data_IF_190268199299
#
_entry.id   IF_190268199299
#
_cell.length_a   1.000
_cell.length_b   1.000
_cell.length_c   1.000
_cell.angle_alpha   90.00
_cell.angle_beta   90.00
_cell.angle_gamma   90.00
#
_symmetry.space_group_name_H-M   'P 1'
#
loop_
_entity.id
_entity.type
_entity.pdbx_description
1 polymer ?
#
# COMPACT_ATOMS: atom_id res chain seq x y z
N UNK A 1 -18.95 -5.90 28.06
CA UNK A 1 -19.46 -5.68 26.53
C UNK A 1 -19.19 -4.45 26.13
N UNK A 2 -19.63 -3.36 26.40
CA UNK A 2 -19.66 -2.19 26.12
C UNK A 2 -17.98 -1.65 26.10
N UNK A 3 -16.79 -1.98 27.01
CA UNK A 3 -15.88 -1.34 26.41
C UNK A 3 -14.88 -2.10 25.35
N UNK A 4 -15.34 -3.45 25.12
CA UNK A 4 -14.67 -3.99 23.81
C UNK A 4 -15.35 -3.29 22.66
N UNK A 5 -16.91 -2.96 22.54
CA UNK A 5 -17.42 -2.11 21.28
C UNK A 5 -16.63 -0.72 21.52
N UNK A 6 -16.57 -0.20 22.28
CA UNK A 6 -16.17 1.32 21.64
C UNK A 6 -14.70 1.09 21.44
N UNK A 7 -13.99 -0.19 21.58
CA UNK A 7 -12.72 -0.05 21.07
C UNK A 7 -12.42 -0.53 19.80
N UNK A 8 -13.31 -1.25 19.26
CA UNK A 8 -13.54 -1.98 18.00
C UNK A 8 -14.24 -0.81 16.79
N UNK A 9 -14.90 0.04 17.62
CA UNK A 9 -15.56 1.60 16.69
C UNK A 9 -14.38 2.24 16.04
N UNK A 10 -13.68 2.79 17.56
CA UNK A 10 -12.31 3.44 17.33
C UNK A 10 -11.19 3.00 16.32
N UNK A 11 -11.26 1.39 16.63
CA UNK A 11 -10.03 0.55 15.56
C UNK A 11 -10.57 1.02 14.31
N UNK A 12 -11.84 1.01 13.69
CA UNK A 12 -12.62 1.14 12.59
C UNK A 12 -12.64 2.31 12.21
N UNK A 13 -12.39 3.18 12.71
CA UNK A 13 -12.75 4.70 12.72
C UNK A 13 -10.91 5.33 12.25
N UNK A 14 -9.81 4.34 12.97
CA UNK A 14 -8.98 5.06 12.90
C UNK A 14 -8.46 4.02 11.10
N UNK A 15 -8.96 2.90 10.92
CA UNK A 15 -8.47 2.14 9.52
C UNK A 15 -8.88 2.63 8.45
N UNK A 16 -9.87 3.50 8.72
CA UNK A 16 -11.22 4.29 7.55
C UNK A 16 -10.28 5.04 7.45
N UNK A 17 -9.50 6.02 8.43
CA UNK A 17 -8.96 7.21 8.10
C UNK A 17 -7.56 6.99 7.79
N UNK A 18 -6.62 6.00 8.03
CA UNK A 18 -5.41 5.68 7.74
C UNK A 18 -6.04 5.52 5.78
N UNK A 19 -7.01 4.64 5.61
CA UNK A 19 -7.08 4.25 4.10
C UNK A 19 -7.52 5.23 3.28
N UNK A 20 -7.97 6.41 3.81
CA UNK A 20 -8.29 7.44 3.24
C UNK A 20 -7.51 8.35 3.10
N UNK A 21 -6.38 8.44 4.40
CA UNK A 21 -5.58 9.44 4.60
C UNK A 21 -4.33 8.61 3.22
N UNK A 22 -4.21 7.64 3.05
CA UNK A 22 -3.26 6.86 2.32
C UNK A 22 -2.23 6.35 2.95
N UNK A 23 -2.55 6.06 4.61
CA UNK A 23 -1.76 5.32 5.23
C UNK A 23 -1.12 3.94 5.07
N UNK A 24 -1.92 3.47 3.84
CA UNK A 24 -1.46 2.07 3.56
C UNK A 24 -0.84 1.96 2.84
N UNK A 25 0.79 3.21 3.24
CA UNK A 25 1.99 2.80 2.67
C UNK A 25 2.98 1.88 3.20
N UNK A 26 3.78 1.00 2.87
CA UNK A 26 4.79 -0.37 3.08
C UNK A 26 6.07 0.88 3.21
N UNK A 27 6.22 2.28 2.57
CA UNK A 27 7.46 3.04 2.58
C UNK A 27 7.56 3.64 3.38
N UNK A 28 6.46 4.33 4.30
CA UNK A 28 6.17 5.80 4.82
C UNK A 28 7.13 5.83 5.85
N UNK A 29 8.30 6.33 6.07
CA UNK A 29 9.11 6.72 7.26
C UNK A 29 7.95 7.31 7.95
N UNK A 30 7.92 7.72 9.00
CA UNK A 30 6.95 7.94 10.29
C UNK A 30 7.33 9.05 10.47
N UNK A 31 6.59 9.83 10.31
CA UNK A 31 6.99 11.54 10.89
C UNK A 31 7.90 11.48 12.06
N UNK A 32 8.64 12.22 12.59
CA UNK A 32 9.32 12.01 13.71
C UNK A 32 8.68 12.65 15.02
N UNK A 33 7.01 12.79 15.00
CA UNK A 33 6.65 12.94 16.25
C UNK A 33 5.82 11.73 16.55
N UNK A 34 5.63 11.21 16.53
CA UNK A 34 5.00 9.42 17.03
C UNK A 34 6.07 8.80 17.30
N UNK A 35 6.81 8.09 18.95
CA UNK A 35 7.30 7.36 19.49
C UNK A 35 8.35 5.98 18.55
N UNK A 36 9.34 6.30 18.20
CA UNK A 36 10.34 5.45 17.69
C UNK A 36 9.45 3.58 17.43
N UNK A 37 9.54 3.09 16.53
CA UNK A 37 9.74 2.33 16.12
C UNK A 37 10.77 2.72 15.08
N UNK A 38 11.99 3.00 15.09
CA UNK A 38 13.44 2.95 14.74
C UNK A 38 13.77 1.39 15.16
N UNK A 39 13.48 0.59 14.21
CA UNK A 39 13.97 -0.69 14.13
C UNK A 39 14.73 -0.77 13.25
N UNK A 40 15.89 -0.52 12.76
CA UNK A 40 16.99 -0.65 11.47
C UNK A 40 16.37 -1.10 10.09
N UNK A 41 16.92 -0.39 9.35
CA UNK A 41 16.11 -1.29 7.66
C UNK A 41 16.91 -2.28 7.38
N UNK A 42 17.84 -3.13 7.99
CA UNK A 42 17.99 -4.71 8.30
C UNK A 42 17.21 -5.32 9.36
N UNK A 43 15.75 -5.20 9.90
CA UNK A 43 14.82 -5.69 10.53
C UNK A 43 13.73 -6.42 9.62
N UNK A 44 13.88 -5.20 9.04
CA UNK A 44 12.30 -5.82 7.84
C UNK A 44 12.36 -6.48 6.72
N UNK A 45 13.51 -7.41 6.71
CA UNK A 45 13.73 -8.43 5.99
C UNK A 45 13.59 -9.85 6.74
N UNK A 46 12.97 -9.83 7.87
CA UNK A 46 13.23 -10.93 8.77
C UNK A 46 11.45 -11.15 9.48
N UNK A 47 11.07 -9.81 9.10
CA UNK A 47 8.74 -10.35 9.85
C UNK A 47 8.01 -11.08 8.68
N UNK A 48 7.17 -11.46 9.35
CA UNK A 48 6.08 -12.24 9.11
C UNK A 48 4.82 -11.03 8.12
N UNK A 49 4.81 -9.65 8.36
CA UNK A 49 4.40 -8.52 8.17
C UNK A 49 4.38 -8.46 6.58
N UNK A 50 5.55 -7.89 5.67
CA UNK A 50 5.34 -7.94 4.70
C UNK A 50 5.24 -8.95 3.54
N UNK A 51 4.79 -10.24 4.35
CA UNK A 51 4.81 -12.04 3.42
C UNK A 51 2.96 -11.47 3.74
N UNK A 52 2.22 -11.28 4.70
CA UNK A 52 1.03 -11.00 4.76
C UNK A 52 0.37 -10.10 4.13
N UNK A 53 0.80 -8.94 3.66
CA UNK A 53 0.58 -7.97 3.07
C UNK A 53 0.29 -8.43 1.53
N UNK A 54 1.41 -9.19 1.24
CA UNK A 54 1.52 -9.56 -0.38
C UNK A 54 0.89 -10.83 -0.97
N UNK A 55 0.22 -11.46 0.25
CA UNK A 55 -0.36 -12.43 -0.62
C UNK A 55 -2.16 -11.76 -0.44
N UNK A 56 -2.39 -10.59 0.59
CA UNK A 56 -3.83 -9.91 1.01
C UNK A 56 -3.61 -9.20 -0.89
N UNK A 57 -2.99 -8.24 -0.90
CA UNK A 57 -3.04 -7.60 -2.32
C UNK A 57 -3.08 -8.17 -3.12
N UNK A 58 -2.16 -9.74 -3.12
CA UNK A 58 -2.53 -10.88 -4.60
C UNK A 58 -3.83 -10.95 -4.63
N UNK A 59 -4.98 -10.98 -3.25
CA UNK A 59 -6.37 -11.82 -3.49
C UNK A 59 -7.12 -10.73 -3.61
N UNK A 60 -6.89 -8.88 -3.56
CA UNK A 60 -7.75 -8.02 -3.90
C UNK A 60 -7.99 -7.98 -5.22
N UNK A 61 -9.44 -8.07 -5.82
CA UNK A 61 -9.63 -7.78 -7.33
C UNK A 61 -9.71 -6.29 -7.58
N UNK A 62 -9.51 -5.69 -6.40
CA UNK A 62 -9.58 -4.04 -7.03
C UNK A 62 -11.16 -3.67 -7.44
N UNK A 63 -11.90 -4.74 -7.16
CA UNK A 63 -13.81 -4.11 -6.95
C UNK A 63 -14.06 -3.06 -5.77
N UNK A 64 -14.93 -2.22 -5.62
CA UNK A 64 -15.10 -1.86 -4.65
C UNK A 64 -16.02 -2.45 -3.23
N UNK A 65 -15.16 -2.28 -2.08
CA UNK A 65 -15.52 -3.13 -1.14
C UNK A 65 -14.23 -4.66 -0.99
N UNK A 66 -13.63 -5.01 -2.33
CA UNK A 66 -13.07 -5.75 -1.91
C UNK A 66 -11.77 -6.26 -1.76
N UNK A 67 -11.11 -5.04 -0.57
CA UNK A 67 -10.62 -5.38 0.01
C UNK A 67 -9.73 -6.82 1.10
N UNK A 68 -9.31 -7.73 0.90
CA UNK A 68 -8.62 -8.76 1.77
C UNK A 68 -7.36 -8.27 2.77
N UNK A 69 -7.43 -8.43 4.06
CA UNK A 69 -6.43 -8.75 4.66
C UNK A 69 -6.34 -10.26 5.66
N UNK A 70 -5.13 -10.65 5.73
CA UNK A 70 -4.38 -11.70 6.44
C UNK A 70 -3.75 -11.49 7.33
N UNK A 71 -3.59 -12.73 8.17
CA UNK A 71 -3.42 -12.59 9.63
C UNK A 71 -2.61 -14.00 9.92
N UNK A 72 -1.59 -14.54 10.68
CA UNK A 72 -1.24 -16.11 10.87
C UNK A 72 -2.60 -16.45 12.18
N UNK A 73 -2.79 -17.23 12.44
CA UNK A 73 -3.65 -17.54 13.30
C UNK A 73 -2.23 -18.82 13.54
N UNK A 74 -1.82 -18.68 15.17
CA UNK A 74 -0.97 -19.98 15.61
C UNK A 74 -1.62 -20.56 16.92
N UNK A 75 -2.67 -20.86 17.44
CA UNK A 75 -3.11 -21.26 18.57
C UNK A 75 -2.94 -22.56 17.95
N UNK A 76 -3.44 -23.42 17.27
CA UNK A 76 -3.37 -24.74 17.16
C UNK A 76 -2.65 -25.30 16.00
N UNK A 77 -1.55 -24.58 15.77
CA UNK A 77 -1.19 -24.79 14.75
C UNK A 77 -1.14 -23.75 13.97
N UNK A 78 -0.16 -23.51 12.50
CA UNK A 78 0.43 -22.35 11.54
C UNK A 78 -1.06 -22.04 10.81
N UNK A 79 -1.84 -21.55 10.56
CA UNK A 79 -2.95 -21.00 9.47
C UNK A 79 -2.87 -19.76 9.27
N UNK A 80 -3.16 -19.58 8.06
CA UNK A 80 -3.79 -18.54 7.49
C UNK A 80 -5.28 -17.86 7.44
N UNK A 81 -5.63 -16.50 8.46
CA UNK A 81 -6.73 -16.06 8.45
C UNK A 81 -6.74 -15.04 7.66
N UNK A 82 -8.23 -15.18 6.61
CA UNK A 82 -8.38 -14.48 5.51
C UNK A 82 -9.84 -13.81 5.88
N UNK A 83 -9.60 -12.45 5.76
CA UNK A 83 -11.06 -11.56 6.47
C UNK A 83 -11.03 -10.70 4.92
N UNK A 84 -12.44 -10.34 4.57
CA UNK A 84 -12.80 -9.75 3.25
C UNK A 84 -13.48 -8.94 3.67
N UNK A 85 -13.55 -7.18 3.35
CA UNK A 85 -14.68 -6.60 3.68
C UNK A 85 -15.82 -6.83 2.22
N UNK A 86 -17.03 -7.37 3.40
CA UNK A 86 -18.19 -8.25 2.50
C UNK A 86 -17.95 -9.44 2.41
N UNK A 87 -19.22 -9.94 2.29
CA UNK A 87 -19.61 -11.64 2.11
C UNK A 87 -18.06 -12.14 1.55
N UNK A 88 -17.59 -13.11 2.23
CA UNK A 88 -17.15 -14.39 0.82
C UNK A 88 -17.63 -15.39 0.37
N UNK A 89 -17.33 -15.37 -0.89
CA UNK A 89 -17.96 -15.82 -1.55
C UNK A 89 -17.23 -17.15 -2.24
N UNK A 90 -17.98 -18.40 -3.06
CA UNK A 90 -16.77 -19.51 -3.34
C UNK A 90 -16.06 -19.21 -4.36
N UNK A 91 -16.31 -18.69 -5.16
CA UNK A 91 -14.98 -17.40 -5.77
C UNK A 91 -13.97 -16.94 -5.02
N UNK A 92 -14.18 -16.58 -3.98
CA UNK A 92 -12.77 -16.25 -3.03
C UNK A 92 -11.66 -17.33 -2.79
N UNK A 93 -12.74 -18.61 -2.39
CA UNK A 93 -11.96 -19.50 -1.78
C UNK A 93 -11.22 -20.26 -3.12
N UNK A 94 -12.09 -20.55 -4.52
CA UNK A 94 -11.11 -20.59 -5.93
C UNK A 94 -9.68 -19.97 -5.84
N UNK A 95 -10.04 -18.78 -5.99
CA UNK A 95 -8.91 -17.77 -6.22
C UNK A 95 -7.82 -18.03 -5.61
N UNK A 96 -8.10 -18.02 -3.61
CA UNK A 96 -7.23 -18.59 -3.00
C UNK A 96 -6.57 -19.70 -2.86
N UNK A 97 -7.19 -20.67 -3.57
CA UNK A 97 -6.56 -21.90 -3.79
C UNK A 97 -5.70 -22.03 -4.97
N UNK A 98 -6.19 -21.49 -5.94
CA UNK A 98 -5.73 -20.96 -7.47
C UNK A 98 -4.44 -20.42 -7.22
N UNK A 99 -4.91 -19.37 -6.43
CA UNK A 99 -2.88 -18.21 -6.21
C UNK A 99 -1.88 -19.33 -5.41
N UNK A 100 -2.71 -20.03 -4.35
CA UNK A 100 -1.40 -20.35 -3.74
C UNK A 100 -0.53 -22.20 -4.18
N UNK A 101 -1.62 -22.52 -4.99
CA UNK A 101 -1.33 -23.29 -6.51
C UNK A 101 -0.18 -23.07 -7.48
N UNK A 102 -0.65 -21.65 -7.64
CA UNK A 102 0.54 -21.13 -8.92
C UNK A 102 1.67 -20.42 -8.08
N UNK A 103 1.61 -20.22 -6.59
CA UNK A 103 3.10 -19.59 -6.00
C UNK A 103 3.91 -21.12 -5.65
N UNK A 104 3.35 -21.73 -5.00
CA UNK A 104 4.11 -23.29 -5.22
C UNK A 104 4.73 -23.76 -6.70
N UNK A 105 4.11 -23.45 -7.85
CA UNK A 105 4.59 -23.71 -8.76
C UNK A 105 5.70 -23.23 -9.60
N UNK A 106 5.25 -21.90 -9.30
CA UNK A 106 6.09 -20.12 -9.34
C UNK A 106 7.44 -20.84 -9.73
N UNK A 107 8.80 -19.99 -10.33
CA UNK A 107 10.03 -20.06 -10.32
C UNK A 107 10.57 -18.69 -10.19
N UNK A 108 9.88 -17.60 -10.79
CA UNK A 108 9.53 -16.09 -10.81
C UNK A 108 8.29 -15.61 -10.19
N UNK A 109 8.43 -14.10 -10.11
CA UNK A 109 7.01 -13.46 -9.70
C UNK A 109 6.61 -13.21 -11.20
N UNK A 110 7.14 -13.54 -11.91
CA UNK A 110 6.30 -13.00 -13.50
C UNK A 110 5.52 -14.50 -14.10
N UNK A 111 5.44 -15.73 -13.65
CA UNK A 111 4.90 -16.92 -13.41
C UNK A 111 3.61 -16.80 -12.69
N UNK A 112 3.33 -15.77 -12.46
CA UNK A 112 2.36 -14.95 -11.30
C UNK A 112 1.69 -13.97 -11.94
N UNK A 113 2.17 -13.61 -13.39
CA UNK A 113 1.54 -12.41 -14.43
C UNK A 113 -0.13 -12.94 -14.15
N UNK A 114 -0.04 -14.47 -15.02
CA UNK A 114 -1.74 -14.65 -15.66
C UNK A 114 -3.08 -14.89 -14.18
N UNK A 115 -1.96 -15.19 -13.17
CA UNK A 115 -3.07 -14.77 -12.21
C UNK A 115 -3.83 -13.40 -11.86
N UNK A 116 -2.33 -12.46 -11.41
CA UNK A 116 -3.06 -11.12 -11.04
C UNK A 116 -3.77 -10.58 -12.59
N UNK A 117 -3.38 -10.91 -13.26
CA UNK A 117 -4.15 -9.85 -14.59
C UNK A 117 -5.93 -10.58 -14.63
N UNK A 118 -5.78 -12.27 -14.25
CA UNK A 118 -6.93 -12.58 -14.07
C UNK A 118 -8.22 -11.88 -12.90
N UNK A 119 -7.28 -11.85 -11.69
CA UNK A 119 -7.91 -11.60 -10.51
C UNK A 119 -8.18 -10.15 -10.27
N UNK A 120 -6.67 -9.55 -10.26
CA UNK A 120 -6.33 -8.36 -9.64
C UNK A 120 -6.39 -7.48 -11.05
N UNK A 121 -6.70 -7.21 -12.43
CA UNK A 121 -6.93 -6.89 -13.32
C UNK A 121 -7.10 -5.15 -12.95
N UNK A 122 -8.49 -4.75 -12.33
CA UNK A 122 -9.04 -3.52 -11.96
C UNK A 122 -8.36 -2.68 -11.04
N UNK A 123 -7.22 -3.54 -9.89
CA UNK A 123 -7.00 -3.18 -9.25
C UNK A 123 -5.12 -2.73 -9.85
N UNK A 124 -4.73 -3.66 -10.83
CA UNK A 124 -3.63 -3.19 -11.31
C UNK A 124 -3.92 -1.60 -12.26
N UNK A 125 -4.71 -2.03 -13.27
CA UNK A 125 -5.36 -1.14 -13.93
C UNK A 125 -5.18 0.40 -13.46
N UNK A 126 -5.99 0.52 -11.97
CA UNK A 126 -6.32 1.57 -11.25
C UNK A 126 -4.72 2.01 -10.65
N UNK A 127 -3.80 1.54 -10.33
CA UNK A 127 -2.80 2.00 -10.04
C UNK A 127 -2.01 2.57 -10.64
N UNK A 128 -1.83 1.96 -12.34
CA UNK A 128 -1.23 2.28 -13.02
C UNK A 128 -1.59 3.81 -13.82
N UNK A 129 -3.53 3.96 -13.78
CA UNK A 129 -3.91 5.79 -14.03
C UNK A 129 -3.66 6.35 -13.61
N UNK A 130 -3.28 5.64 -11.74
CA UNK A 130 -2.88 6.70 -10.35
C UNK A 130 -1.69 7.23 -10.91
N UNK A 131 -0.64 6.12 -11.29
CA UNK A 131 0.65 6.68 -11.19
C UNK A 131 0.86 7.70 -12.64
N UNK A 132 -0.01 7.73 -13.56
CA UNK A 132 0.16 8.44 -14.87
C UNK A 132 -0.17 9.90 -14.52
N UNK A 133 -1.75 9.70 -13.84
CA UNK A 133 -2.28 11.04 -13.20
C UNK A 133 -1.22 12.09 -12.64
N UNK A 134 -0.74 11.46 -11.56
CA UNK A 134 0.35 12.00 -10.89
C UNK A 134 1.83 12.70 -11.34
N UNK A 135 2.28 11.69 -12.75
CA UNK A 135 3.32 11.69 -13.29
C UNK A 135 3.26 12.97 -14.59
N UNK A 136 1.80 12.83 -14.95
CA UNK A 136 1.30 14.18 -15.87
C UNK A 136 1.18 15.58 -14.84
N UNK A 137 0.79 15.20 -13.75
CA UNK A 137 0.47 16.74 -12.90
C UNK A 137 1.90 17.14 -12.42
N UNK A 138 3.22 16.14 -12.58
CA UNK A 138 4.31 16.36 -11.85
C UNK A 138 5.08 17.01 -12.74
N UNK A 139 5.13 16.62 -14.37
CA UNK A 139 5.80 16.27 -15.42
C UNK A 139 7.07 17.23 -15.56
N UNK A 140 6.45 18.72 -15.86
CA UNK A 140 6.96 19.74 -16.24
C UNK A 140 8.19 19.79 -15.21
N UNK A 141 7.73 19.69 -13.30
CA UNK A 141 8.59 19.95 -12.79
C UNK A 141 9.74 19.22 -12.46
N UNK A 142 9.71 17.88 -12.96
CA UNK A 142 10.36 16.87 -13.16
C UNK A 142 11.13 17.10 -13.95
N UNK A 143 11.04 16.94 -15.16
CA UNK A 143 11.95 17.63 -16.02
C UNK A 143 12.77 18.93 -16.24
N UNK A 144 12.39 19.87 -15.18
CA UNK A 144 13.01 21.17 -14.30
C UNK A 144 14.33 20.64 -13.50
N UNK A 145 14.24 19.96 -12.74
CA UNK A 145 14.88 18.79 -11.68
C UNK A 145 15.55 18.12 -12.49
N UNK A 146 15.32 17.24 -13.35
CA UNK A 146 16.27 16.58 -14.16
C UNK A 146 17.33 17.42 -14.79
N UNK A 147 17.02 18.45 -15.13
CA UNK A 147 18.01 19.00 -15.98
C UNK A 147 19.06 19.91 -15.28
N UNK A 148 19.01 19.97 -14.39
CA UNK A 148 20.02 20.55 -13.23
C UNK A 148 20.28 19.46 -12.41
N UNK A 149 20.18 18.40 -12.40
CA UNK A 149 20.80 17.12 -11.68
C UNK A 149 21.92 16.70 -11.77
N UNK A 150 22.68 16.76 -11.11
CA UNK A 150 23.98 16.28 -11.26
C UNK A 150 24.39 14.69 -10.67
N UNK A 151 24.63 14.30 -12.58
CA UNK A 151 25.18 12.83 -12.46
C UNK A 151 26.13 12.14 -11.19
N UNK A 152 25.98 11.09 -11.04
CA UNK A 152 26.38 10.00 -10.22
C UNK A 152 26.77 9.03 -11.17
N UNK A 153 27.49 7.49 -10.16
CA UNK A 153 27.44 6.53 -11.40
C UNK A 153 26.45 5.66 -11.47
N UNK A 154 26.04 5.17 -12.45
CA UNK A 154 25.05 4.29 -12.87
C UNK A 154 24.36 3.96 -11.87
N UNK A 155 25.40 3.03 -11.33
CA UNK A 155 24.89 2.22 -10.27
C UNK A 155 24.58 2.46 -8.48
N UNK A 156 25.14 3.75 -8.81
CA UNK A 156 24.49 4.35 -7.57
C UNK A 156 23.57 4.93 -7.33
N UNK A 157 22.55 5.69 -8.86
CA UNK A 157 21.77 6.25 -8.96
C UNK A 157 20.42 5.24 -9.08
N UNK A 158 21.03 4.03 -9.70
CA UNK A 158 20.29 3.00 -9.78
C UNK A 158 20.08 1.71 -9.04
N UNK A 159 20.32 1.70 -7.84
CA UNK A 159 20.94 0.25 -7.45
C UNK A 159 20.61 -1.03 -7.94
N UNK A 160 19.11 -1.05 -8.19
CA UNK A 160 18.34 -2.16 -8.33
C UNK A 160 18.00 -2.22 -9.90
N UNK A 161 18.19 -1.42 -10.62
CA UNK A 161 17.61 -1.57 -11.98
C UNK A 161 18.32 -2.12 -12.89
N UNK A 162 19.76 -2.73 -13.29
CA UNK A 162 20.81 -3.60 -14.12
C UNK A 162 19.88 -4.55 -14.90
N UNK A 163 19.24 -5.28 -14.54
CA UNK A 163 18.25 -6.16 -15.29
C UNK A 163 17.29 -5.84 -16.37
N UNK A 164 16.71 -4.58 -15.56
CA UNK A 164 15.71 -4.34 -16.69
C UNK A 164 16.69 -3.04 -17.51
N UNK A 165 17.62 -2.27 -16.91
CA UNK A 165 17.78 -1.18 -18.29
C UNK A 165 18.96 -2.32 -19.04
N UNK A 166 19.70 -3.42 -18.86
CA UNK A 166 19.64 -4.50 -19.91
C UNK A 166 18.18 -5.00 -20.82
N UNK A 167 17.38 -5.11 -20.22
CA UNK A 167 16.14 -5.73 -21.00
C UNK A 167 15.76 -4.11 -21.86
N UNK A 168 15.76 -2.70 -21.51
CA UNK A 168 15.09 -1.97 -22.15
C UNK A 168 16.21 -1.15 -23.06
N UNK A 169 17.57 -1.25 -22.87
CA UNK A 169 18.46 -0.34 -23.65
C UNK A 169 19.21 -1.16 -24.24
N UNK A 170 19.99 -2.80 -23.65
CA UNK A 170 20.53 -3.85 -24.29
C UNK A 170 21.74 -2.70 -23.61
N UNK A 171 22.84 -2.82 -24.51
CA UNK A 171 24.44 -2.49 -24.55
C UNK A 171 24.35 -1.05 -24.66
N UNK A 172 23.74 -0.19 -24.97
CA UNK A 172 23.46 1.20 -25.26
C UNK A 172 24.09 1.87 -23.76
N UNK A 173 25.02 2.69 -24.18
CA UNK A 173 25.58 4.23 -23.57
C UNK A 173 24.80 5.23 -23.29
N UNK A 174 23.88 5.28 -22.05
CA UNK A 174 22.82 6.26 -21.95
C UNK A 174 23.64 7.22 -20.56
N UNK A 175 22.89 8.43 -19.82
CA UNK A 175 23.17 9.54 -19.05
C UNK A 175 22.10 9.20 -18.43
N UNK A 176 22.52 9.32 -17.16
CA UNK A 176 21.40 9.31 -16.10
C UNK A 176 20.38 9.93 -16.45
N UNK A 177 20.36 11.59 -17.25
CA UNK A 177 19.19 12.13 -17.29
C UNK A 177 18.34 11.55 -18.20
N UNK A 178 18.86 10.73 -19.44
CA UNK A 178 17.97 9.88 -20.44
C UNK A 178 17.49 9.27 -20.09
N UNK A 179 17.70 7.97 -18.99
CA UNK A 179 17.15 7.22 -18.17
C UNK A 179 16.28 8.19 -17.34
N UNK A 180 16.43 9.03 -16.79
CA UNK A 180 14.97 9.57 -16.16
C UNK A 180 14.13 10.00 -16.80
N UNK A 181 14.50 10.74 -17.76
CA UNK A 181 13.24 11.13 -18.87
C UNK A 181 12.55 9.96 -19.30
N UNK A 182 13.09 8.87 -19.98
CA UNK A 182 12.70 7.65 -20.52
C UNK A 182 11.67 7.30 -19.40
N UNK A 183 11.88 6.83 -18.12
CA UNK A 183 11.20 6.54 -16.92
C UNK A 183 9.84 7.24 -16.75
N UNK A 184 9.86 9.35 -16.81
CA UNK A 184 9.17 9.28 -16.46
C UNK A 184 7.81 9.46 -17.51
N UNK A 185 8.49 9.52 -19.03
CA UNK A 185 7.76 9.25 -20.48
C UNK A 185 7.21 7.90 -20.13
N UNK A 186 7.47 6.84 -19.64
CA UNK A 186 6.77 5.44 -19.46
C UNK A 186 6.16 5.33 -18.63
N UNK A 187 6.29 6.14 -17.20
CA UNK A 187 5.63 5.70 -15.92
C UNK A 187 4.49 6.88 -15.98
N UNK A 188 4.25 7.84 -17.63
CA UNK A 188 3.41 8.86 -17.90
C UNK A 188 2.02 8.14 -19.02
N UNK A 189 3.32 7.76 -20.25
CA UNK A 189 2.55 7.48 -21.27
C UNK A 189 1.68 5.95 -21.43
N UNK A 190 2.65 5.19 -21.23
CA UNK A 190 2.35 3.49 -20.78
C UNK A 190 1.61 3.31 -20.04
N UNK A 191 1.79 3.76 -18.59
CA UNK A 191 0.63 3.48 -17.55
C UNK A 191 -0.55 4.11 -18.16
N UNK A 192 -0.80 5.07 -18.79
CA UNK A 192 -2.27 6.18 -19.22
C UNK A 192 -3.27 4.93 -19.89
N UNK A 193 -1.98 4.40 -21.56
CA UNK A 193 -2.58 3.70 -22.58
C UNK A 193 -3.02 1.91 -21.86
N UNK A 194 -2.45 1.64 -20.83
CA UNK A 194 -2.26 0.48 -20.37
C UNK A 194 -3.65 -0.58 -20.48
N UNK A 195 -4.04 -1.28 -20.56
CA UNK A 195 -5.19 -2.56 -20.86
C UNK A 195 -4.79 -3.97 -20.58
N UNK A 196 -5.32 -4.04 -19.06
CA UNK A 196 -4.33 -5.71 -18.95
C UNK A 196 -4.77 -6.58 -19.42
N UNK A 197 -4.45 -7.75 -20.41
CA UNK A 197 -4.81 -8.94 -21.10
C UNK A 197 -4.46 -9.86 -20.55
N UNK A 198 -5.06 -10.91 -20.69
CA UNK A 198 -4.43 -12.73 -20.28
C UNK A 198 -3.02 -12.37 -21.52
N UNK A 199 -2.31 -11.93 -22.05
CA UNK A 199 -1.29 -12.61 -22.83
C UNK A 199 0.24 -11.97 -22.60
N UNK A 200 0.94 -12.42 -23.78
CA UNK A 200 2.49 -12.51 -23.44
C UNK A 200 2.16 -10.85 -23.77
N UNK A 201 2.27 -10.35 -24.50
CA UNK A 201 2.39 -8.01 -24.88
C UNK A 201 1.87 -7.57 -23.90
N UNK A 202 0.93 -7.39 -22.89
CA UNK A 202 0.29 -7.00 -21.78
C UNK A 202 1.02 -6.98 -20.69
N UNK A 203 1.52 -8.47 -20.46
CA UNK A 203 2.39 -9.08 -19.46
C UNK A 203 3.80 -8.33 -19.79
N UNK A 204 4.64 -7.90 -20.98
CA UNK A 204 5.80 -7.38 -20.93
C UNK A 204 5.45 -6.25 -20.67
N UNK A 205 4.35 -5.35 -21.57
CA UNK A 205 4.32 -4.07 -21.49
C UNK A 205 4.05 -3.67 -19.83
N UNK A 206 3.20 -4.56 -18.82
CA UNK A 206 3.23 -4.22 -17.50
C UNK A 206 4.88 -4.29 -16.77
N UNK A 207 5.65 -5.45 -17.19
CA UNK A 207 7.10 -5.37 -16.90
C UNK A 207 8.12 -4.28 -17.17
N UNK A 208 7.41 -3.46 -18.10
CA UNK A 208 8.18 -2.47 -18.41
C UNK A 208 7.94 -1.24 -17.73
N UNK A 209 6.25 -1.00 -17.45
CA UNK A 209 6.03 0.26 -16.42
C UNK A 209 6.65 -0.26 -14.63
N UNK A 210 6.38 -1.65 -14.80
CA UNK A 210 7.03 -1.93 -13.31
C UNK A 210 8.19 -1.54 -12.79
N UNK A 211 9.24 -1.94 -14.04
CA UNK A 211 10.83 -1.89 -13.59
C UNK A 211 10.78 -0.62 -13.73
N UNK A 212 10.14 0.40 -15.22
CA UNK A 212 10.55 2.04 -14.94
C UNK A 212 9.84 2.73 -13.18
N UNK A 213 8.63 2.15 -12.63
CA UNK A 213 8.27 2.46 -11.17
C UNK A 213 9.36 2.37 -10.40
N UNK A 214 10.10 0.86 -10.82
CA UNK A 214 11.02 0.30 -9.47
C UNK A 214 12.26 1.09 -9.29
N UNK A 215 12.52 1.41 -10.61
CA UNK A 215 13.82 2.54 -10.88
C UNK A 215 13.45 3.31 -10.44
N UNK A 216 12.62 4.45 -10.97
CA UNK A 216 12.28 5.56 -9.89
C UNK A 216 12.21 5.71 -8.49
N UNK A 217 11.36 4.75 -7.94
CA UNK A 217 11.02 4.60 -6.57
C UNK A 217 12.41 4.22 -5.79
N UNK A 218 14.07 3.64 -6.17
CA UNK A 218 14.48 3.16 -5.90
C UNK A 218 15.58 4.15 -5.90
N UNK A 219 15.32 5.46 -7.05
CA UNK A 219 16.78 6.28 -6.91
C UNK A 219 16.89 7.23 -6.52
N UNK A 220 18.26 7.56 -6.13
CA UNK A 220 18.64 8.80 -5.65
C UNK A 220 17.89 10.21 -5.68
N UNK A 221 17.44 10.59 -7.18
CA UNK A 221 16.81 11.90 -7.70
C UNK A 221 15.01 11.99 -6.89
N UNK A 222 14.70 10.81 -6.83
CA UNK A 222 13.48 10.64 -6.08
C UNK A 222 13.60 10.70 -4.65
N UNK A 223 14.64 10.06 -3.92
CA UNK A 223 15.29 10.67 -2.38
C UNK A 223 15.72 11.68 -2.31
N UNK A 224 16.00 12.56 -3.09
CA UNK A 224 16.70 14.19 -3.44
C UNK A 224 15.45 15.07 -2.98
N UNK A 225 14.60 14.50 -4.05
CA UNK A 225 13.16 15.32 -4.45
C UNK A 225 12.57 15.28 -3.08
N UNK A 226 12.22 13.77 -2.33
CA UNK A 226 11.60 13.54 -0.82
C UNK A 226 12.36 14.22 -0.18
N UNK A 227 13.92 14.63 -0.01
CA UNK A 227 14.66 14.03 1.27
C UNK A 227 14.37 15.82 2.12
N UNK A 228 15.14 15.76 3.27
CA UNK A 228 15.04 16.67 4.27
C UNK A 228 15.89 17.86 3.72
N UNK A 229 16.73 17.59 2.53
CA UNK A 229 17.56 18.67 2.11
C UNK A 229 16.42 19.65 0.78
N UNK A 230 15.34 19.47 0.29
CA UNK A 230 14.82 19.95 -0.66
C UNK A 230 14.02 20.69 0.42
N UNK A 231 13.82 21.49 0.01
CA UNK A 231 13.56 23.46 0.51
C UNK A 231 12.26 23.76 0.21
N UNK A 232 11.82 23.03 -0.92
CA UNK A 232 10.75 23.34 -2.13
C UNK A 232 9.90 22.23 -1.31
N UNK A 233 9.16 23.06 -0.62
CA UNK A 233 7.87 22.02 0.54
C UNK A 233 6.39 21.83 -0.49
N UNK A 234 6.13 22.34 -1.65
CA UNK A 234 5.21 21.86 -2.38
C UNK A 234 5.30 20.97 -3.61
N UNK A 235 6.78 20.94 -3.59
CA UNK A 235 7.11 19.59 -5.03
C UNK A 235 7.54 18.22 -4.04
N UNK A 236 8.21 18.39 -2.44
CA UNK A 236 8.24 17.75 -1.72
C UNK A 236 7.28 16.98 -1.42
N UNK A 237 6.22 17.45 -1.29
CA UNK A 237 4.89 17.01 -1.15
C UNK A 237 4.15 16.20 -2.09
N UNK A 238 4.63 16.57 -3.20
CA UNK A 238 4.17 16.20 -4.57
C UNK A 238 4.74 14.96 -5.09
N UNK A 239 6.29 14.82 -4.89
CA UNK A 239 7.12 13.54 -4.94
C UNK A 239 6.88 12.46 -4.13
N UNK A 240 6.27 12.89 -2.42
CA UNK A 240 5.76 12.04 -1.91
C UNK A 240 5.01 11.44 -2.17
N UNK A 241 3.88 12.08 -2.91
CA UNK A 241 2.92 11.70 -3.23
C UNK A 241 2.97 10.40 -4.35
N UNK A 242 4.06 10.93 -5.66
CA UNK A 242 4.45 9.93 -6.69
C UNK A 242 5.70 9.00 -5.82
N UNK A 243 6.14 8.94 -5.05
CA UNK A 243 7.16 7.75 -4.53
C UNK A 243 5.98 6.98 -3.66
N UNK A 244 4.81 7.52 -3.06
CA UNK A 244 3.66 6.59 -3.02
C UNK A 244 2.82 5.56 -3.92
N UNK A 245 2.38 5.95 -5.08
CA UNK A 245 1.67 6.03 -6.50
C UNK A 245 2.69 4.84 -6.89
N UNK A 246 4.36 5.07 -7.01
CA UNK A 246 5.14 3.85 -7.48
C UNK A 246 5.39 2.61 -6.50
N UNK A 247 4.86 3.34 -5.54
CA UNK A 247 5.42 1.86 -4.39
C UNK A 247 3.54 1.28 -4.38
N UNK A 248 2.87 1.50 -5.10
CA UNK A 248 1.39 0.79 -4.92
C UNK A 248 1.44 0.30 -6.52
N UNK A 249 2.44 0.39 -7.46
CA UNK A 249 2.25 -0.36 -8.61
C UNK A 249 3.65 -1.58 -8.26
N UNK A 250 4.94 -0.93 -7.59
CA UNK A 250 5.92 -1.67 -7.38
C UNK A 250 5.47 -2.91 -6.04
N UNK A 251 3.99 -3.07 -5.58
CA UNK A 251 3.44 -3.40 -4.64
C UNK A 251 3.65 -5.49 -4.73
N UNK A 252 3.90 -5.76 -5.71
CA UNK A 252 4.32 -7.25 -6.49
C UNK A 252 5.63 -7.49 -6.12
N UNK A 253 6.62 -6.29 -6.12
CA UNK A 253 7.99 -6.97 -6.28
C UNK A 253 8.51 -8.17 -5.22
N UNK A 254 7.46 -8.13 -3.94
CA UNK A 254 8.10 -9.29 -3.27
C UNK A 254 7.70 -10.62 -3.17
N UNK A 255 6.90 -10.73 -4.25
CA UNK A 255 6.19 -12.07 -5.18
C UNK A 255 7.47 -13.47 -5.08
N UNK A 256 8.85 -12.42 -5.32
CA UNK A 256 10.01 -13.28 -5.39
C UNK A 256 10.22 -13.77 -3.92
N UNK A 257 9.63 -12.97 -2.80
CA UNK A 257 9.94 -13.66 -1.19
C UNK A 257 9.08 -14.44 -1.11
N UNK A 258 7.59 -14.26 -1.48
CA UNK A 258 6.83 -15.35 -1.18
C UNK A 258 6.88 -16.48 -1.71
N UNK A 259 7.25 -16.96 -3.24
CA UNK A 259 8.09 -18.03 -3.80
C UNK A 259 8.81 -18.44 -2.83
N UNK A 260 9.87 -17.82 -2.66
CA UNK A 260 10.93 -18.72 -1.71
C UNK A 260 10.55 -18.93 -0.34
N UNK A 261 9.57 -18.30 0.24
CA UNK A 261 9.28 -19.13 1.41
C UNK A 261 7.91 -19.93 1.12
N UNK A 262 7.00 -20.41 0.70
CA UNK A 262 6.10 -21.09 0.14
C UNK A 262 6.65 -22.32 -0.09
N UNK A 263 8.04 -22.40 -1.06
CA UNK A 263 8.73 -23.20 -1.27
C UNK A 263 9.57 -24.10 -0.04
N UNK A 264 9.72 -23.04 1.02
CA UNK A 264 10.54 -23.65 2.47
C UNK A 264 8.94 -24.81 3.19
N UNK A 265 7.74 -23.38 2.86
CA UNK A 265 6.59 -24.00 3.75
C UNK A 265 5.57 -24.32 2.77
N UNK A 266 5.40 -25.69 2.13
CA UNK A 266 4.28 -25.58 0.70
C UNK A 266 2.48 -25.64 1.45
N UNK A 267 2.67 -26.03 2.76
CA UNK A 267 1.21 -26.56 2.99
C UNK A 267 0.89 -25.59 4.43
N UNK A 268 0.72 -24.58 4.26
CA UNK A 268 0.47 -23.57 5.24
C UNK A 268 -1.40 -23.50 4.88
N UNK A 269 -2.18 -23.93 5.66
CA UNK A 269 -3.40 -24.15 5.50
C UNK A 269 -3.92 -22.73 5.40
N UNK A 270 -5.21 -22.41 5.22
CA UNK A 270 -5.80 -21.37 5.00
C UNK A 270 -6.98 -21.29 5.27
N UNK A 271 -7.81 -20.36 6.16
CA UNK A 271 -9.50 -20.54 6.07
C UNK A 271 -9.93 -18.69 6.15
N UNK A 272 -11.17 -19.15 5.13
CA UNK A 272 -11.90 -17.42 5.33
C UNK A 272 -12.53 -17.73 6.49
N UNK A 273 -12.55 -15.96 7.66
CA UNK A 273 -13.92 -15.69 7.90
C UNK A 273 -15.06 -15.71 7.34
N UNK A 274 -15.82 -16.71 7.66
CA UNK A 274 -16.84 -16.44 6.91
C UNK A 274 -17.76 -15.98 8.03
N UNK A 275 -19.17 -15.17 7.90
CA UNK A 275 -20.28 -14.62 8.95
C UNK A 275 -21.09 -15.57 9.60
N UNK A 276 -20.53 -17.33 9.46
CA UNK A 276 -21.39 -18.11 10.26
C UNK A 276 -20.42 -18.70 11.34
N UNK A 277 -19.51 -17.91 11.58
CA UNK A 277 -18.96 -17.47 13.09
C UNK A 277 -19.73 -16.48 14.04
N UNK A 278 -21.46 -17.64 14.49
CA UNK A 278 -21.91 -16.99 15.34
C UNK A 278 -21.32 -16.76 16.99
N UNK A 279 -20.16 -15.96 16.78
CA UNK A 279 -19.69 -15.77 17.95
C UNK A 279 -21.31 -14.75 18.80
N UNK A 280 -21.51 -14.65 20.15
CA UNK A 280 -22.52 -13.82 20.46
C UNK A 280 -22.68 -12.50 20.85
N UNK A 281 -21.87 -12.07 19.34
CA UNK A 281 -21.66 -10.84 18.79
C UNK A 281 -21.98 -9.77 17.90
N UNK A 282 -23.51 -10.55 17.20
CA UNK A 282 -24.47 -9.34 16.34
C UNK A 282 -24.53 -8.42 16.61
N UNK A 283 -23.39 -7.04 16.33
CA UNK A 283 -23.82 -6.00 16.09
C UNK A 283 -24.18 -5.25 14.66
N UNK A 284 -24.43 -4.72 14.47
CA UNK A 284 -24.18 -3.29 13.44
C UNK A 284 -23.76 -2.39 14.34
N UNK A 285 -22.09 -2.05 13.39
CA UNK A 285 -21.32 -0.76 13.94
C UNK A 285 -21.57 0.39 13.14
N UNK A 286 -21.91 1.18 13.79
CA UNK A 286 -22.14 2.63 13.40
C UNK A 286 -20.89 3.31 13.47
N UNK A 287 -20.07 4.00 12.70
CA UNK A 287 -18.44 4.83 13.03
C UNK A 287 -19.44 6.25 13.16
N UNK A 288 -19.27 7.27 13.69
CA UNK A 288 -19.42 8.58 13.73
C UNK A 288 -20.01 9.33 12.81
N UNK A 289 -20.85 10.18 12.82
CA UNK A 289 -21.85 10.44 11.42
C UNK A 289 -20.82 11.38 10.71
N UNK A 290 -20.04 11.80 11.35
CA UNK A 290 -19.24 13.04 11.06
C UNK A 290 -17.19 12.46 11.02
N UNK A 291 -17.00 12.84 9.86
CA UNK A 291 -15.79 12.30 9.95
C UNK A 291 -14.95 13.46 10.47
N UNK A 292 -14.98 14.86 10.83
CA UNK A 292 -14.62 15.40 11.67
C UNK A 292 -14.45 15.35 13.02
N UNK A 293 -15.80 14.34 13.19
CA UNK A 293 -15.80 14.24 14.63
C UNK A 293 -14.30 12.80 15.31
N UNK A 294 -14.31 12.15 14.15
CA UNK A 294 -13.67 11.13 14.17
C UNK A 294 -12.51 11.35 14.39
N UNK A 295 -12.13 12.54 14.11
CA UNK A 295 -10.29 13.13 13.86
C UNK A 295 -10.44 13.94 14.77
N UNK A 296 -11.49 15.04 15.78
CA UNK A 296 -11.06 15.33 16.64
C UNK A 296 -10.72 14.15 17.91
N UNK A 297 -11.54 13.23 18.02
CA UNK A 297 -11.33 12.37 18.71
C UNK A 297 -10.13 12.05 18.84
N UNK A 298 -9.35 11.43 17.50
CA UNK A 298 -8.42 10.49 17.27
C UNK A 298 -7.06 11.32 17.67
N UNK A 299 -7.18 12.74 17.46
CA UNK A 299 -6.10 13.32 17.47
C UNK A 299 -6.33 13.81 19.00
N UNK A 300 -7.51 13.98 19.63
CA UNK A 300 -7.72 14.36 21.15
C UNK A 300 -8.12 16.07 20.76
N UNK A 301 -7.82 16.57 19.77
CA UNK A 301 -7.83 17.99 19.83
C UNK A 301 -9.39 18.21 19.25
N UNK A 302 -10.15 19.49 19.44
CA UNK A 302 -10.88 20.07 18.67
C UNK A 302 -10.59 21.18 17.36
N UNK A 303 -11.15 21.00 16.62
CA UNK A 303 -10.99 21.53 14.98
C UNK A 303 -11.53 22.60 14.86
N UNK A 304 -10.63 24.12 14.25
CA UNK A 304 -11.25 25.27 14.43
C UNK A 304 -12.19 25.24 12.78
N UNK A 305 -13.10 25.76 12.87
CA UNK A 305 -13.66 25.79 11.62
C UNK A 305 -12.98 25.95 9.95
N UNK A 306 -11.58 26.66 10.04
CA UNK A 306 -10.60 26.99 9.21
C UNK A 306 -10.21 25.48 8.97
N UNK A 307 -9.52 24.61 9.60
CA UNK A 307 -8.83 23.31 9.92
C UNK A 307 -10.08 22.08 9.08
N UNK A 308 -11.21 22.25 9.78
CA UNK A 308 -12.26 21.97 8.72
C UNK A 308 -12.46 22.01 7.46
N UNK A 309 -12.54 23.32 7.10
CA UNK A 309 -12.54 23.83 5.74
C UNK A 309 -11.73 23.49 4.70
N UNK A 310 -10.54 23.68 5.23
CA UNK A 310 -8.79 23.07 4.57
C UNK A 310 -8.75 21.68 4.54
N UNK A 311 -9.36 20.73 5.61
CA UNK A 311 -9.16 19.33 5.56
C UNK A 311 -10.74 18.82 4.55
N UNK A 312 -11.78 19.55 3.99
CA UNK A 312 -12.72 19.17 3.22
C UNK A 312 -12.31 19.10 1.69
N UNK A 313 -11.58 20.48 1.62
CA UNK A 313 -10.72 21.35 0.43
C UNK A 313 -9.86 20.23 0.15
N UNK A 314 -8.72 19.61 1.05
CA UNK A 314 -7.58 18.68 0.52
C UNK A 314 -8.31 17.36 0.02
N UNK A 315 -9.40 16.90 0.78
CA UNK A 315 -9.99 15.38 1.04
C UNK A 315 -11.37 15.52 0.43
N UNK A 316 -12.10 16.41 -0.76
CA UNK A 316 -13.34 16.21 -1.11
C UNK A 316 -14.43 15.28 -0.91
N UNK A 317 -13.75 14.08 -1.05
CA UNK A 317 -14.84 12.85 -0.98
C UNK A 317 -14.59 12.05 0.28
N UNK A 318 -13.98 13.10 1.42
CA UNK A 318 -13.92 12.25 2.43
C UNK A 318 -15.45 12.28 3.41
N UNK A 319 -16.53 13.04 2.71
CA UNK A 319 -17.72 13.26 3.64
C UNK A 319 -18.45 11.87 3.00
N UNK A 320 -18.53 11.76 1.75
CA UNK A 320 -18.98 10.92 0.30
C UNK A 320 -18.51 9.72 1.50
N UNK A 321 -17.08 9.34 0.83
CA UNK A 321 -16.56 8.03 1.67
C UNK A 321 -17.00 7.62 2.88
N UNK A 322 -16.89 8.53 4.05
CA UNK A 322 -17.81 8.73 5.07
C UNK A 322 -18.73 8.16 5.35
N UNK A 323 -19.62 8.57 4.58
CA UNK A 323 -21.50 8.36 4.68
C UNK A 323 -21.53 6.68 3.96
N UNK A 324 -20.83 6.33 3.06
CA UNK A 324 -21.03 5.51 2.63
C UNK A 324 -20.38 3.85 3.32
N UNK A 325 -19.25 4.56 3.98
CA UNK A 325 -19.06 2.75 5.12
C UNK A 325 -19.19 3.12 6.51
N UNK A 326 -20.61 4.16 6.54
CA UNK A 326 -21.21 4.37 7.72
C UNK A 326 -21.51 3.44 8.95
N UNK A 327 -21.72 2.37 8.35
CA UNK A 327 -22.60 1.29 8.93
C UNK A 327 -21.90 -0.60 8.28
N UNK A 328 -21.55 -0.88 9.08
CA UNK A 328 -20.43 -2.02 9.05
C UNK A 328 -20.84 -3.29 10.03
N UNK A 329 -20.89 -4.74 9.84
CA UNK A 329 -20.90 -5.94 10.38
C UNK A 329 -19.41 -5.92 10.61
N UNK A 330 -19.19 -6.14 11.74
CA UNK A 330 -17.81 -7.03 12.68
C UNK A 330 -18.04 -8.72 12.66
N UNK A 331 -17.02 -9.21 12.39
CA UNK A 331 -17.55 -11.35 12.64
C UNK A 331 -16.16 -10.85 13.23
N UNK A 332 -15.30 -10.13 13.69
CA UNK A 332 -14.13 -10.94 14.96
C UNK A 332 -14.75 -10.39 16.21
N UNK A 333 -14.86 -11.69 16.53
CA UNK A 333 -14.44 -12.23 17.83
C UNK A 333 -13.08 -12.82 18.42
N UNK A 334 -12.23 -11.51 18.77
CA UNK A 334 -11.10 -11.62 19.58
C UNK A 334 -11.31 -12.20 20.62
N UNK A 335 -11.84 -13.81 20.60
CA UNK A 335 -12.21 -14.30 22.30
C UNK A 335 -10.63 -14.92 23.11
N UNK A 336 -9.87 -13.86 23.62
CA UNK A 336 -8.64 -14.53 24.56
C UNK A 336 -7.76 -15.21 24.23
N UNK A 337 -7.04 -14.67 22.97
CA UNK A 337 -5.78 -15.35 22.82
C UNK A 337 -4.78 -13.94 23.18
N UNK A 338 -3.56 -13.86 23.61
CA UNK A 338 -2.76 -12.93 23.55
C UNK A 338 -2.25 -12.82 22.51
N UNK A 339 -2.85 -11.62 22.01
CA UNK A 339 -1.99 -10.61 20.74
C UNK A 339 -1.14 -10.31 21.76
N UNK A 340 -0.03 -10.22 21.54
CA UNK A 340 1.19 -9.40 22.33
C UNK A 340 0.98 -8.14 21.44
N UNK A 341 -0.13 -7.73 22.19
CA UNK A 341 -0.07 -6.15 22.14
C UNK A 341 -0.05 -5.05 23.49
N UNK A 342 1.14 -4.36 22.79
CA UNK A 342 2.06 -3.94 24.16
C UNK A 342 0.99 -2.80 24.01
N UNK A 343 0.72 -2.51 25.72
CA UNK A 343 -0.16 -1.66 25.99
C UNK A 343 0.79 -0.59 25.90
N UNK A 344 0.21 0.61 25.22
CA UNK A 344 1.46 1.73 25.26
C UNK A 344 0.07 2.46 26.42
N UNK A 345 0.98 2.64 27.66
CA UNK A 345 0.07 3.74 29.02
C UNK A 345 0.68 5.13 28.10
N UNK A 346 -0.14 6.08 28.46
CA UNK A 346 -0.16 6.96 27.89
C UNK A 346 0.29 8.00 29.29
N UNK A 347 1.49 8.21 29.60
CA UNK A 347 1.78 9.06 30.18
C UNK A 347 1.94 10.41 29.72
N UNK A 348 1.36 11.72 30.39
CA UNK A 348 1.32 13.17 30.25
C UNK A 348 2.60 13.83 29.73
N UNK A 349 2.20 14.27 28.92
CA UNK A 349 3.15 16.20 28.66
C UNK A 349 3.65 15.66 27.39
N UNK A 350 3.56 17.42 26.86
CA UNK A 350 4.00 18.39 25.72
C UNK A 350 3.19 18.03 24.46
N UNK A 351 2.36 19.07 24.65
CA UNK A 351 2.77 20.13 23.44
C UNK A 351 3.65 21.32 24.39
N UNK A 352 4.55 22.22 23.27
CA UNK A 352 3.86 23.86 23.18
C UNK A 352 4.59 24.01 22.10
N UNK A 353 3.55 24.42 21.02
CA UNK A 353 3.53 25.38 19.96
C UNK A 353 3.50 26.59 20.61
N UNK A 354 5.05 28.02 20.34
CA UNK A 354 4.78 28.71 20.18
C UNK A 354 4.75 29.35 18.88
N UNK A 355 3.39 30.28 19.12
CA UNK A 355 3.62 31.15 18.45
C UNK A 355 4.48 31.84 17.34
N UNK A 356 4.23 31.96 16.10
CA UNK A 356 4.45 33.94 15.36
C UNK A 356 4.43 33.62 14.05
#
# INVERSE_FOLDING_TARGET
MSAILHRQTELSEQLLLLYELGYSDPYMHHFSGTFNFKSHPDLLDDSDLPLLDIIAVCLTSGRPGDVVAVAFDKCEGICLVLAKHGPVLPEDETATNAFFSQVKAASSWMDLLPFLFSHSKANIEKQLLRLSQITIDLFSDLQLEIATYLDKSMEDEFPKSKAWRRFLYEDRQLTIKCILEDILHICRDESSAFNAQTNKASYTEYARVFGAAYTLLHSRFLDMLTGVSNHNIRLKLRAEKLKRRLGKVCQYSRLNKLIKQMKRFPDIPFRWLRDDLKGTGEGVFEICGEPTEAIERVLNIKLSPEQIEKITREFPRLLDDWAQYRSFNTCAHIKNSPLVGHQVIVDDEWLPWEVV
#
